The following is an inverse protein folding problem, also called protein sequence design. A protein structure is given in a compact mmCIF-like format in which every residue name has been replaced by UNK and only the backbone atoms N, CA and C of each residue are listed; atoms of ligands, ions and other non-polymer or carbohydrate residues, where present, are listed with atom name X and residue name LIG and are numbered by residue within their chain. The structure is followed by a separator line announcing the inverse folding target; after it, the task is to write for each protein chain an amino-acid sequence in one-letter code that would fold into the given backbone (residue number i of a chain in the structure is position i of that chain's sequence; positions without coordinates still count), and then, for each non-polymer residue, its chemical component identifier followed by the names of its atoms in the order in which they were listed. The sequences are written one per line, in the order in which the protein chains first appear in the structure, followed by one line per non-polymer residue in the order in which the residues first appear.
data_IF_856058097652
#
_entry.id   IF_856058097652
#
_cell.length_a   1.000
_cell.length_b   1.000
_cell.length_c   1.000
_cell.angle_alpha   90.00
_cell.angle_beta   90.00
_cell.angle_gamma   90.00
#
_symmetry.space_group_name_H-M   'P 1'
#
loop_
_entity.id
_entity.type
_entity.pdbx_description
1 polymer ?
#
# COMPACT_ATOMS: atom_id res chain seq x y z
N UNK A 1 -23.30 34.12 36.93
CA UNK A 1 -22.50 34.44 35.84
C UNK A 1 -21.91 33.42 34.77
N UNK A 2 -22.56 32.54 34.57
CA UNK A 2 -21.47 31.83 33.88
C UNK A 2 -20.41 32.31 33.02
N UNK A 3 -18.90 32.13 33.32
CA UNK A 3 -17.95 32.46 32.47
C UNK A 3 -18.00 31.68 31.18
N UNK A 4 -17.75 32.64 30.00
CA UNK A 4 -17.96 31.75 28.69
C UNK A 4 -16.71 30.69 28.74
N UNK A 5 -16.84 30.11 27.81
CA UNK A 5 -15.58 28.91 27.48
C UNK A 5 -14.41 30.14 27.06
N UNK A 6 -14.63 30.85 26.47
CA UNK A 6 -13.32 32.51 26.04
C UNK A 6 -13.10 32.60 27.35
N UNK A 7 -13.54 33.29 28.16
CA UNK A 7 -13.30 33.67 29.78
C UNK A 7 -12.51 32.59 30.29
N UNK A 8 -12.79 30.94 30.30
CA UNK A 8 -11.78 30.48 30.73
C UNK A 8 -10.44 29.82 30.40
N UNK A 9 -10.63 30.21 28.91
CA UNK A 9 -8.90 30.21 27.91
C UNK A 9 -8.47 31.20 28.30
N UNK A 10 -8.57 32.43 28.45
CA UNK A 10 -8.30 33.81 28.67
C UNK A 10 -7.62 33.94 30.12
N UNK A 11 -8.54 33.30 31.12
CA UNK A 11 -7.88 33.51 32.64
C UNK A 11 -7.24 32.72 33.02
N UNK A 12 -6.87 31.51 31.91
CA UNK A 12 -5.86 30.27 32.32
C UNK A 12 -4.53 31.04 31.69
N UNK A 13 -4.40 31.89 31.03
CA UNK A 13 -3.23 32.60 30.62
C UNK A 13 -2.55 31.91 29.07
N UNK A 14 -3.81 31.03 28.77
CA UNK A 14 -3.32 30.31 27.79
C UNK A 14 -2.91 31.23 26.48
N UNK A 15 -3.75 32.73 26.07
CA UNK A 15 -3.77 33.26 24.61
C UNK A 15 -3.96 34.70 25.56
N UNK A 16 -3.19 36.11 25.25
CA UNK A 16 -3.87 37.03 25.81
C UNK A 16 -5.31 37.64 25.32
N UNK A 17 -5.91 38.31 26.61
CA UNK A 17 -7.55 38.45 25.99
C UNK A 17 -7.75 39.02 24.58
N UNK A 18 -6.28 40.28 24.36
CA UNK A 18 -6.60 40.98 22.69
C UNK A 18 -6.17 39.88 21.63
N UNK A 19 -5.46 38.97 21.86
CA UNK A 19 -5.27 38.38 20.87
C UNK A 19 -6.77 36.65 20.97
N UNK A 20 -7.18 36.46 21.77
CA UNK A 20 -8.11 35.88 21.58
C UNK A 20 -9.60 36.65 21.11
N UNK A 21 -10.16 37.52 21.23
CA UNK A 21 -10.22 39.00 20.54
C UNK A 21 -10.27 39.00 19.40
N UNK A 22 -9.08 38.72 18.96
CA UNK A 22 -8.62 39.02 17.53
C UNK A 22 -9.21 37.48 16.66
N UNK A 23 -8.63 36.57 17.57
CA UNK A 23 -8.84 34.99 16.91
C UNK A 23 -10.19 35.01 17.10
N UNK A 24 -11.69 35.12 17.73
CA UNK A 24 -12.89 35.12 17.48
C UNK A 24 -13.55 36.18 16.00
N UNK A 25 -13.20 37.44 15.96
CA UNK A 25 -12.88 38.23 14.45
C UNK A 25 -12.78 37.78 13.66
N UNK A 26 -11.39 36.76 13.50
CA UNK A 26 -10.92 36.08 12.25
C UNK A 26 -11.63 34.50 11.98
N UNK A 27 -12.02 34.19 12.82
CA UNK A 27 -13.13 33.15 12.68
C UNK A 27 -14.76 33.14 12.40
N UNK A 28 -15.11 34.37 13.05
CA UNK A 28 -16.48 34.78 11.76
C UNK A 28 -16.05 35.73 10.63
N UNK A 29 -14.68 35.96 10.60
CA UNK A 29 -14.53 36.62 9.18
C UNK A 29 -14.50 35.43 7.81
N UNK A 30 -13.43 34.87 8.63
CA UNK A 30 -13.16 33.89 7.43
C UNK A 30 -13.59 32.37 7.34
N UNK A 31 -14.67 32.55 8.16
CA UNK A 31 -15.17 30.95 7.99
C UNK A 31 -14.97 29.87 8.75
N UNK A 32 -13.40 30.43 9.81
CA UNK A 32 -12.67 29.46 10.08
C UNK A 32 -12.80 28.66 11.98
N UNK A 33 -12.87 27.49 12.03
CA UNK A 33 -13.41 27.07 13.34
C UNK A 33 -12.05 27.94 14.25
N UNK A 34 -12.78 28.20 15.89
CA UNK A 34 -12.14 29.05 16.55
C UNK A 34 -10.55 27.81 17.23
N UNK A 35 -11.07 26.45 17.49
CA UNK A 35 -9.85 25.85 17.97
C UNK A 35 -8.78 25.65 16.94
N UNK A 36 -8.95 25.90 15.45
CA UNK A 36 -7.79 25.65 14.54
C UNK A 36 -6.90 27.19 14.43
N UNK A 37 -7.85 28.05 15.01
CA UNK A 37 -6.85 29.65 14.97
C UNK A 37 -6.30 29.59 16.19
N UNK A 38 -6.66 29.30 17.60
CA UNK A 38 -6.40 28.91 18.99
C UNK A 38 -5.27 27.99 18.52
N UNK A 39 -5.03 26.53 17.72
CA UNK A 39 -4.21 25.94 17.47
C UNK A 39 -2.70 26.21 16.80
N UNK A 40 -3.03 27.05 15.68
CA UNK A 40 -2.39 27.02 14.57
C UNK A 40 -1.03 28.13 14.28
N UNK A 41 -2.21 29.13 14.85
CA UNK A 41 -1.92 31.01 14.42
C UNK A 41 -1.74 30.92 15.89
N UNK A 42 -1.75 30.98 16.72
CA UNK A 42 -1.83 31.39 18.48
C UNK A 42 -0.69 30.61 18.75
N UNK A 43 -0.58 29.13 18.68
CA UNK A 43 0.04 28.22 19.40
C UNK A 43 -0.41 27.66 20.74
N UNK A 44 -1.57 27.80 21.18
CA UNK A 44 -1.87 27.14 21.57
C UNK A 44 -1.59 25.68 22.32
N UNK A 45 -1.36 25.40 23.06
CA UNK A 45 -0.95 23.78 23.12
C UNK A 45 -2.55 23.10 23.09
N UNK A 46 -2.51 21.70 22.73
CA UNK A 46 -3.60 21.19 22.60
C UNK A 46 -4.24 20.71 24.14
N UNK A 47 -3.02 19.99 24.78
CA UNK A 47 -3.43 19.69 26.07
C UNK A 47 -4.14 20.97 27.17
N UNK A 48 -3.16 21.52 27.28
CA UNK A 48 -3.99 22.62 27.67
C UNK A 48 -5.25 23.33 27.13
N UNK A 49 -5.75 23.52 26.11
CA UNK A 49 -7.14 23.88 26.05
C UNK A 49 -8.40 22.83 25.73
N UNK A 50 -7.42 21.34 25.68
CA UNK A 50 -8.17 20.23 26.08
C UNK A 50 -8.76 20.41 27.84
N UNK A 51 -7.82 20.46 28.22
CA UNK A 51 -7.95 20.78 29.88
C UNK A 51 -8.99 22.24 30.18
N UNK A 52 -8.96 22.76 29.58
CA UNK A 52 -9.37 23.88 30.00
C UNK A 52 -10.98 23.97 29.17
N UNK A 53 -11.26 22.98 28.20
CA UNK A 53 -12.61 22.24 27.72
C UNK A 53 -12.88 21.64 28.98
N UNK A 54 -12.74 20.49 29.03
CA UNK A 54 -12.73 19.67 30.32
C UNK A 54 -13.41 20.35 31.48
N UNK A 55 -12.76 21.53 32.36
CA UNK A 55 -12.78 22.08 33.28
C UNK A 55 -14.24 22.72 32.89
N UNK A 56 -14.88 23.87 32.03
CA UNK A 56 -15.98 24.52 31.39
C UNK A 56 -17.08 23.55 30.97
N UNK A 57 -16.89 22.50 30.80
CA UNK A 57 -17.79 21.45 30.47
C UNK A 57 -18.08 20.25 31.61
N UNK A 58 -17.26 20.40 32.84
CA UNK A 58 -17.22 19.71 34.16
C UNK A 58 -17.09 17.86 33.39
N UNK A 59 -16.31 18.05 32.31
CA UNK A 59 -16.58 16.60 31.66
C UNK A 59 -14.91 16.02 31.18
N UNK A 60 -14.77 15.01 31.55
CA UNK A 60 -13.27 14.24 31.13
C UNK A 60 -12.89 14.77 29.63
N UNK A 61 -11.88 15.45 30.10
CA UNK A 61 -11.46 15.36 28.66
C UNK A 61 -10.26 14.07 28.42
N UNK A 62 -10.36 13.87 27.07
CA UNK A 62 -9.80 12.68 26.02
C UNK A 62 -9.23 13.41 25.11
N UNK A 63 -7.80 12.98 24.81
CA UNK A 63 -6.74 13.09 23.88
C UNK A 63 -6.54 11.87 22.77
N UNK A 64 -6.64 12.25 21.66
CA UNK A 64 -6.21 11.18 20.78
C UNK A 64 -5.21 10.27 21.41
N UNK A 65 -5.56 8.93 21.46
CA UNK A 65 -4.43 7.88 21.22
C UNK A 65 -4.30 6.93 20.67
N UNK A 66 -3.47 6.32 19.79
CA UNK A 66 -3.10 5.64 19.11
C UNK A 66 -3.65 3.92 19.79
N UNK A 67 -3.13 3.47 20.66
CA UNK A 67 -4.02 2.19 21.69
C UNK A 67 -5.08 1.96 21.45
N UNK A 68 -5.99 3.20 21.51
CA UNK A 68 -7.17 3.05 21.48
C UNK A 68 -7.97 2.02 20.43
N UNK A 69 -8.47 1.14 20.09
CA UNK A 69 -9.19 0.36 19.21
C UNK A 69 -10.67 0.50 19.43
N UNK A 70 -11.13 0.96 18.32
CA UNK A 70 -12.81 1.14 18.34
C UNK A 70 -13.21 0.23 17.89
N UNK A 71 -14.51 -0.65 18.49
CA UNK A 71 -14.96 -2.11 17.79
C UNK A 71 -16.14 -1.37 16.46
N UNK A 72 -15.37 -2.30 15.30
CA UNK A 72 -16.55 -1.56 14.32
C UNK A 72 -17.82 -1.89 14.53
N UNK A 73 -18.49 -2.60 15.46
CA UNK A 73 -19.80 -2.76 15.36
C UNK A 73 -20.33 -1.34 15.92
N UNK A 74 -19.51 -0.57 16.35
CA UNK A 74 -20.02 0.74 17.59
C UNK A 74 -20.28 1.92 15.70
N UNK A 75 -19.78 1.61 14.80
CA UNK A 75 -19.81 2.63 13.59
C UNK A 75 -20.28 2.01 12.32
N UNK A 76 -20.59 0.69 12.63
CA UNK A 76 -21.64 0.01 11.20
C UNK A 76 -23.10 0.84 10.75
N UNK A 77 -23.59 1.90 11.57
CA UNK A 77 -24.83 2.32 11.67
C UNK A 77 -24.44 3.95 11.03
N UNK A 78 -22.92 4.16 11.67
CA UNK A 78 -23.19 5.64 11.79
C UNK A 78 -22.42 5.83 10.16
N UNK A 79 -22.56 7.44 9.48
CA UNK A 79 -21.98 7.82 8.56
C UNK A 79 -20.51 8.63 8.92
N UNK A 80 -19.53 8.53 8.59
CA UNK A 80 -18.18 8.94 8.74
C UNK A 80 -18.27 10.31 8.27
N UNK A 81 -18.93 10.86 7.41
CA UNK A 81 -19.16 12.07 6.70
C UNK A 81 -20.07 13.70 7.81
N UNK A 82 -21.01 12.69 8.47
CA UNK A 82 -22.00 13.34 9.59
C UNK A 82 -21.03 13.21 10.92
N UNK A 83 -20.54 12.02 11.03
CA UNK A 83 -19.55 12.18 12.93
C UNK A 83 -18.23 13.13 12.34
N UNK A 84 -18.02 13.35 11.37
CA UNK A 84 -16.57 14.38 11.01
C UNK A 84 -17.22 16.36 11.02
N UNK A 85 -18.54 15.91 10.67
CA UNK A 85 -19.48 17.24 10.90
C UNK A 85 -19.61 17.29 12.28
N UNK A 86 -20.60 16.73 12.65
CA UNK A 86 -21.06 16.70 14.09
C UNK A 86 -19.81 16.53 15.37
N UNK A 87 -18.62 16.18 14.81
CA UNK A 87 -17.60 16.17 16.03
C UNK A 87 -17.95 15.18 16.73
N UNK A 88 -18.35 13.76 16.72
CA UNK A 88 -18.37 13.64 17.65
C UNK A 88 -17.87 12.06 17.59
N UNK A 89 -17.42 10.61 18.51
CA UNK A 89 -17.40 9.31 17.86
C UNK A 89 -17.36 8.23 19.03
N UNK A 90 -18.13 7.28 18.51
CA UNK A 90 -18.03 6.63 20.17
C UNK A 90 -16.52 5.47 20.00
N UNK A 91 -16.05 5.08 21.46
CA UNK A 91 -14.66 4.71 22.11
C UNK A 91 -15.02 3.61 21.61
N UNK A 92 -15.81 3.11 22.98
CA UNK A 92 -16.04 1.79 23.35
C UNK A 92 -17.51 1.41 24.01
N UNK A 93 -17.83 -0.07 24.27
CA UNK A 93 -19.23 -0.51 24.93
C UNK A 93 -18.84 -1.48 26.29
N UNK A 94 -19.11 -1.27 27.09
CA UNK A 94 -18.72 -1.71 28.58
C UNK A 94 -20.47 -2.17 28.91
N UNK A 95 -20.87 -3.15 28.48
CA UNK A 95 -22.27 -3.54 28.90
C UNK A 95 -23.44 -2.51 28.38
N UNK A 96 -24.34 -1.90 29.33
CA UNK A 96 -25.17 -0.78 29.04
C UNK A 96 -24.27 0.63 28.92
N UNK A 97 -23.22 0.54 29.48
CA UNK A 97 -22.06 1.91 29.32
C UNK A 97 -21.73 2.25 27.84
N UNK A 98 -21.94 3.74 27.11
CA UNK A 98 -21.53 3.82 25.83
C UNK A 98 -20.68 5.02 26.00
N UNK A 99 -18.69 5.03 26.11
CA UNK A 99 -18.03 6.06 26.45
C UNK A 99 -18.17 6.73 24.67
N UNK A 100 -18.63 8.19 24.63
CA UNK A 100 -18.56 8.85 23.59
C UNK A 100 -17.31 10.18 23.46
N UNK A 101 -16.27 10.58 22.72
CA UNK A 101 -15.85 11.71 23.03
C UNK A 101 -16.44 12.78 22.03
N UNK A 102 -16.97 14.12 22.22
CA UNK A 102 -17.84 15.11 21.55
C UNK A 102 -17.47 16.36 21.78
N UNK A 103 -17.00 16.83 21.09
CA UNK A 103 -16.82 18.43 21.32
C UNK A 103 -17.42 19.45 21.70
N UNK A 104 -18.64 19.35 21.97
CA UNK A 104 -19.65 20.07 22.88
C UNK A 104 -20.69 18.78 23.66
N UNK A 105 -20.32 18.38 24.66
CA UNK A 105 -21.09 17.74 25.08
C UNK A 105 -22.75 18.16 25.75
N UNK A 106 -22.79 19.43 26.04
CA UNK A 106 -23.81 20.36 26.20
C UNK A 106 -24.74 20.39 24.67
N UNK A 107 -24.27 19.96 23.46
CA UNK A 107 -25.16 19.85 21.82
C UNK A 107 -26.52 18.74 22.49
N UNK A 108 -27.71 19.27 22.51
CA UNK A 108 -28.97 18.83 22.84
C UNK A 108 -28.87 17.82 21.37
N UNK A 109 -28.70 18.46 20.51
CA UNK A 109 -29.35 17.87 18.77
C UNK A 109 -28.21 16.49 18.77
N UNK A 110 -27.01 16.76 19.12
CA UNK A 110 -25.91 15.80 18.93
C UNK A 110 -26.43 14.94 20.18
N UNK A 111 -26.59 14.72 21.40
CA UNK A 111 -26.94 14.38 22.23
C UNK A 111 -28.31 13.41 22.11
N UNK A 112 -29.41 13.93 21.05
CA UNK A 112 -30.73 13.22 20.82
C UNK A 112 -29.90 11.78 19.54
N UNK A 113 -29.41 12.27 18.30
CA UNK A 113 -29.09 11.59 17.59
C UNK A 113 -27.72 10.27 18.22
N UNK A 114 -26.90 10.46 19.09
CA UNK A 114 -26.23 9.69 19.85
C UNK A 114 -27.44 8.36 20.20
N UNK A 115 -28.34 8.95 21.18
CA UNK A 115 -29.46 8.24 21.84
C UNK A 115 -30.16 7.17 20.61
N UNK A 116 -30.71 8.32 19.38
CA UNK A 116 -31.36 7.67 17.99
C UNK A 116 -30.21 6.29 18.16
N UNK A 117 -29.05 6.64 17.87
CA UNK A 117 -28.10 5.42 17.34
C UNK A 117 -27.97 4.38 17.88
N UNK A 118 -27.91 4.73 19.68
CA UNK A 118 -27.66 3.61 20.62
C UNK A 118 -28.94 3.62 22.01
N UNK A 119 -29.80 3.02 21.45
CA UNK A 119 -30.91 3.13 22.16
C UNK A 119 -30.52 1.92 23.21
N UNK A 120 -31.22 2.13 24.19
CA UNK A 120 -31.72 2.13 25.88
C UNK A 120 -29.80 1.56 26.53
N UNK A 121 -29.04 2.18 25.83
CA UNK A 121 -27.75 2.78 26.71
C UNK A 121 -27.64 4.18 27.32
N UNK A 122 -26.56 4.13 28.27
CA UNK A 122 -26.15 5.12 29.06
C UNK A 122 -24.67 5.58 28.48
N UNK A 123 -24.86 7.06 28.27
CA UNK A 123 -23.97 7.39 27.68
C UNK A 123 -23.22 8.25 28.69
N UNK A 124 -21.60 8.28 28.68
CA UNK A 124 -20.80 8.44 29.67
C UNK A 124 -19.76 9.54 28.09
N UNK A 125 -19.88 11.13 28.49
CA UNK A 125 -19.19 12.28 27.66
C UNK A 125 -17.63 12.13 28.32
N UNK A 126 -17.07 12.16 27.41
CA UNK A 126 -16.10 12.76 27.33
C UNK A 126 -15.41 14.13 26.26
N UNK A 127 -15.52 14.80 26.90
CA UNK A 127 -15.04 16.18 25.62
C UNK A 127 -13.47 15.96 24.95
N UNK A 128 -13.97 16.35 23.85
CA UNK A 128 -12.56 15.82 22.91
C UNK A 128 -12.32 17.19 22.25
N UNK A 129 -11.10 17.70 21.64
CA UNK A 129 -10.75 18.42 20.04
C UNK A 129 -11.60 17.71 19.25
N UNK A 130 -11.97 18.66 17.86
CA UNK A 130 -12.27 18.90 16.54
C UNK A 130 -11.25 17.53 16.11
N UNK A 131 -10.27 17.84 16.34
CA UNK A 131 -8.81 17.23 15.37
C UNK A 131 -8.51 16.12 16.20
N UNK A 132 -8.71 15.99 17.17
CA UNK A 132 -8.87 14.60 18.08
C UNK A 132 -9.82 13.73 17.57
N UNK A 133 -10.61 14.33 17.21
CA UNK A 133 -12.11 13.14 16.70
C UNK A 133 -11.60 13.08 15.48
N UNK A 134 -11.46 14.02 14.55
CA UNK A 134 -11.03 13.52 13.31
C UNK A 134 -9.97 12.73 13.09
N UNK A 135 -8.90 12.20 14.24
CA UNK A 135 -8.10 11.63 14.27
C UNK A 135 -8.49 9.88 14.17
N UNK A 136 -9.19 9.96 15.64
CA UNK A 136 -9.70 8.61 15.31
C UNK A 136 -10.71 8.34 14.79
N UNK A 137 -11.56 8.71 13.59
CA UNK A 137 -12.52 8.88 12.50
C UNK A 137 -11.65 8.49 11.53
N UNK A 138 -10.30 9.04 11.42
CA UNK A 138 -9.23 8.44 10.29
C UNK A 138 -8.99 6.87 10.81
N UNK A 139 -8.53 6.55 11.87
CA UNK A 139 -8.35 5.15 12.24
C UNK A 139 -9.12 4.63 12.48
N UNK A 140 -10.70 4.45 12.44
CA UNK A 140 -11.65 3.66 12.77
C UNK A 140 -11.79 3.23 11.12
N UNK A 141 -12.05 4.20 10.34
CA UNK A 141 -12.49 4.05 8.58
C UNK A 141 -11.40 2.97 8.06
N UNK A 142 -10.15 2.42 8.99
CA UNK A 142 -9.31 1.57 7.99
C UNK A 142 -8.23 2.94 7.58
N UNK A 143 -8.29 4.10 7.50
CA UNK A 143 -7.15 4.99 7.14
C UNK A 143 -6.29 5.42 7.88
N UNK A 144 -6.47 4.58 9.12
CA UNK A 144 -5.21 4.90 10.22
C UNK A 144 -3.96 4.50 9.29
N UNK A 145 -3.76 3.72 8.26
CA UNK A 145 -2.71 2.96 7.97
C UNK A 145 -3.02 3.66 6.84
N UNK A 146 -3.36 4.68 6.35
CA UNK A 146 -3.33 5.67 4.72
C UNK A 146 -4.09 7.01 4.95
N UNK A 147 -3.05 7.40 5.05
CA UNK A 147 -3.34 8.97 3.94
C UNK A 147 -3.21 7.93 2.25
N UNK A 148 -3.93 7.79 2.35
CA UNK A 148 -4.56 6.91 0.47
C UNK A 148 -3.29 7.86 0.02
N UNK A 149 -2.49 6.82 -0.49
CA UNK A 149 -1.69 7.85 -2.07
C UNK A 149 -3.04 8.25 -2.92
N UNK A 150 -4.25 7.85 -2.89
CA UNK A 150 -5.05 8.51 -3.93
C UNK A 150 -5.66 9.70 -3.48
N UNK A 151 -5.45 10.13 -2.09
CA UNK A 151 -5.52 11.51 -1.30
C UNK A 151 -4.87 12.70 -1.82
N UNK A 152 -3.50 12.32 -1.45
CA UNK A 152 -2.21 12.98 -2.08
C UNK A 152 -2.12 13.07 -3.48
N UNK A 153 -2.29 11.93 -4.05
CA UNK A 153 -2.81 12.22 -5.31
C UNK A 153 -4.03 12.91 -6.49
N UNK A 154 -5.15 13.06 -5.19
CA UNK A 154 -6.42 14.05 -5.73
C UNK A 154 -5.70 15.39 -5.08
N UNK A 155 -4.59 15.65 -4.09
CA UNK A 155 -4.32 17.14 -3.99
C UNK A 155 -2.98 17.35 -5.32
N UNK A 156 -2.79 16.88 -5.43
CA UNK A 156 -1.61 16.48 -6.88
C UNK A 156 -2.19 17.02 -8.17
N UNK A 157 -3.47 16.50 -8.04
CA UNK A 157 -4.08 16.83 -9.67
C UNK A 157 -4.68 18.14 -9.60
N UNK A 158 -5.37 18.69 -8.57
CA UNK A 158 -5.74 19.94 -8.82
C UNK A 158 -4.37 20.76 -8.15
N UNK A 159 -3.72 20.61 -7.70
CA UNK A 159 -2.17 21.09 -7.68
C UNK A 159 -1.37 21.73 -9.29
N UNK A 160 -1.65 20.47 -10.17
CA UNK A 160 -0.98 19.80 -11.27
C UNK A 160 -1.93 20.79 -12.24
N UNK A 161 -3.31 20.93 -11.93
CA UNK A 161 -4.60 21.56 -12.96
C UNK A 161 -4.43 23.09 -12.61
N UNK A 162 -3.93 23.79 -11.50
CA UNK A 162 -3.40 24.96 -11.26
C UNK A 162 -2.43 25.80 -12.12
N UNK A 163 -1.38 24.83 -12.09
CA UNK A 163 0.12 25.61 -12.81
C UNK A 163 -0.19 26.18 -14.34
N UNK A 164 -1.08 25.08 -15.09
CA UNK A 164 -1.22 25.96 -16.26
C UNK A 164 -1.62 26.91 -16.76
N UNK A 165 -1.98 28.17 -16.08
CA UNK A 165 -2.35 29.43 -16.23
C UNK A 165 -1.44 30.53 -15.76
N UNK A 166 -0.08 30.24 -15.70
CA UNK A 166 1.09 31.43 -14.58
C UNK A 166 2.26 31.13 -16.01
N UNK A 167 2.38 32.15 -15.68
CA UNK A 167 3.67 32.47 -16.94
C UNK A 167 5.22 31.97 -16.48
N UNK A 168 5.71 31.72 -17.06
CA UNK A 168 6.89 31.20 -16.63
C UNK A 168 8.34 31.67 -15.91
N UNK A 169 8.13 31.95 -14.58
CA UNK A 169 9.52 31.98 -13.83
C UNK A 169 10.83 31.39 -13.64
N UNK A 170 11.69 31.23 -14.33
CA UNK A 170 13.16 30.30 -13.73
C UNK A 170 13.67 29.82 -12.12
N UNK A 171 12.88 29.48 -11.40
CA UNK A 171 12.96 29.09 -10.20
C UNK A 171 13.67 27.95 -10.07
N UNK A 172 15.23 27.97 -9.22
CA UNK A 172 15.88 26.99 -8.96
C UNK A 172 14.82 25.73 -8.49
N UNK A 173 13.98 24.56 -8.64
CA UNK A 173 13.62 23.22 -7.99
C UNK A 173 14.47 23.28 -6.67
N UNK A 174 13.80 23.34 -5.98
CA UNK A 174 14.43 23.15 -4.53
C UNK A 174 14.05 21.63 -4.50
N UNK A 175 15.13 20.69 -4.34
CA UNK A 175 15.53 19.28 -4.44
C UNK A 175 14.69 19.02 -2.77
N UNK A 176 14.65 19.32 -2.47
CA UNK A 176 13.63 18.92 -1.07
C UNK A 176 12.23 19.04 -1.28
N UNK A 177 11.83 20.07 -1.67
CA UNK A 177 10.43 20.48 -1.75
C UNK A 177 9.88 19.55 -2.73
N UNK A 178 10.19 18.95 -4.08
CA UNK A 178 9.63 17.83 -4.87
C UNK A 178 8.69 16.56 -3.81
N UNK A 179 7.13 17.06 -4.39
CA UNK A 179 6.79 15.69 -3.48
C UNK A 179 7.01 14.39 -3.48
N UNK A 180 7.86 13.97 -4.65
CA UNK A 180 8.06 12.77 -4.69
C UNK A 180 9.53 12.68 -3.91
N UNK A 181 10.39 13.54 -3.63
CA UNK A 181 11.19 13.14 -2.45
C UNK A 181 10.69 13.19 -1.26
N UNK A 182 9.46 13.61 -1.04
CA UNK A 182 8.68 13.54 0.42
C UNK A 182 8.39 11.91 0.41
N UNK A 183 7.62 11.74 -0.18
CA UNK A 183 7.34 10.34 -0.50
C UNK A 183 8.06 9.09 -0.49
N UNK A 184 9.34 9.44 -0.92
CA UNK A 184 10.34 8.74 -1.09
C UNK A 184 10.84 8.09 0.55
N UNK A 185 11.36 9.42 1.35
CA UNK A 185 11.74 10.03 2.22
C UNK A 185 11.02 8.92 3.85
N UNK A 186 9.81 9.19 3.44
CA UNK A 186 8.42 8.91 3.70
C UNK A 186 8.72 7.14 3.88
N UNK A 187 8.73 6.49 2.76
CA UNK A 187 9.02 5.29 2.30
C UNK A 187 9.80 4.50 3.03
N UNK A 188 10.97 4.86 2.88
CA UNK A 188 12.36 4.43 3.69
C UNK A 188 12.07 5.04 5.57
N UNK A 189 11.62 5.05 5.92
CA UNK A 189 11.85 6.00 7.26
C UNK A 189 10.11 5.09 7.57
N UNK A 190 9.21 4.60 7.27
CA UNK A 190 8.72 3.66 7.78
C UNK A 190 8.88 2.24 7.46
N UNK A 191 9.45 1.73 6.29
CA UNK A 191 10.49 0.33 6.10
C UNK A 191 11.36 0.17 7.08
N UNK A 192 12.16 1.03 7.78
CA UNK A 192 13.21 1.05 9.01
C UNK A 192 12.48 1.34 10.33
N UNK A 193 11.53 1.48 10.62
CA UNK A 193 10.49 1.79 11.54
C UNK A 193 10.17 0.29 11.46
N UNK A 194 9.14 -0.21 10.73
CA UNK A 194 8.64 -1.31 10.65
C UNK A 194 10.08 -2.81 10.25
N UNK A 195 10.99 -2.68 10.44
CA UNK A 195 12.38 -3.50 10.40
C UNK A 195 12.22 -4.60 9.14
N UNK A 196 11.42 -3.78 8.05
CA UNK A 196 11.35 -4.32 7.18
C UNK A 196 12.33 -4.47 5.79
N UNK A 197 12.72 -6.01 5.57
CA UNK A 197 13.88 -6.08 4.76
C UNK A 197 13.97 -5.54 3.78
N UNK A 198 12.56 -5.05 2.76
CA UNK A 198 12.82 -4.57 1.51
C UNK A 198 11.58 -3.76 1.46
N UNK A 199 11.65 -2.66 0.45
CA UNK A 199 10.74 -2.20 -0.04
C UNK A 199 10.18 -2.63 -1.66
N UNK A 200 8.84 -2.99 -1.59
CA UNK A 200 8.30 -3.21 -2.88
C UNK A 200 7.38 -2.19 -3.37
N UNK A 201 7.67 -1.69 -4.64
CA UNK A 201 6.77 -0.28 -4.95
C UNK A 201 6.26 -0.89 -6.01
N UNK A 202 4.84 -1.68 -6.76
CA UNK A 202 4.36 -1.72 -7.55
C UNK A 202 3.39 -0.64 -8.50
N UNK A 203 4.00 -0.05 -8.64
CA UNK A 203 3.08 1.21 -9.54
C UNK A 203 1.66 0.64 -10.31
N UNK A 204 2.07 -0.73 -10.95
CA UNK A 204 0.80 -1.44 -11.53
C UNK A 204 0.82 -2.37 -11.79
N UNK A 205 -0.24 -3.59 -11.95
CA UNK A 205 -0.54 -4.74 -12.54
C UNK A 205 0.31 -5.09 -13.86
N UNK A 206 1.48 -4.75 -13.96
CA UNK A 206 1.96 -4.88 -15.51
C UNK A 206 1.98 -6.51 -15.34
N UNK A 207 0.67 -7.08 -16.42
CA UNK A 207 0.76 -7.87 -17.18
C UNK A 207 1.48 -8.56 -18.25
N UNK A 208 2.66 -8.43 -17.65
CA UNK A 208 3.67 -9.50 -19.01
C UNK A 208 3.76 -10.60 -19.03
N UNK A 209 4.02 -10.95 -20.16
CA UNK A 209 4.76 -12.19 -19.82
C UNK A 209 5.73 -12.67 -19.73
N UNK A 210 7.00 -12.24 -19.82
CA UNK A 210 8.30 -11.95 -19.78
C UNK A 210 8.59 -10.75 -18.98
N UNK A 211 9.87 -10.82 -18.54
CA UNK A 211 10.68 -10.17 -18.35
C UNK A 211 11.09 -8.86 -18.84
N UNK A 212 11.31 -9.45 -20.12
CA UNK A 212 11.91 -8.19 -21.51
C UNK A 212 10.87 -7.76 -21.62
N UNK A 213 9.58 -8.28 -21.85
CA UNK A 213 8.52 -7.54 -22.16
C UNK A 213 7.99 -6.43 -21.42
N UNK A 214 8.59 -6.85 -20.14
CA UNK A 214 8.38 -6.06 -18.86
C UNK A 214 8.92 -4.11 -19.48
N UNK A 215 9.97 -4.30 -19.59
CA UNK A 215 11.20 -3.27 -20.32
C UNK A 215 10.04 -2.36 -21.50
N UNK A 216 10.08 -3.28 -22.52
CA UNK A 216 8.95 -2.89 -23.82
C UNK A 216 7.69 -2.31 -23.18
N UNK A 217 6.74 -2.41 -22.35
CA UNK A 217 5.57 -2.14 -21.77
C UNK A 217 5.87 -1.05 -20.81
N UNK A 218 6.36 -0.75 -20.18
CA UNK A 218 7.10 0.40 -19.80
C UNK A 218 7.33 1.91 -20.12
N UNK A 219 8.22 1.36 -20.84
CA UNK A 219 8.51 2.18 -22.52
C UNK A 219 7.76 2.80 -23.40
N UNK A 220 6.29 1.72 -23.15
CA UNK A 220 5.08 2.35 -24.03
C UNK A 220 4.19 2.81 -23.27
N UNK A 221 4.49 2.74 -21.94
CA UNK A 221 3.12 3.33 -21.03
C UNK A 221 4.30 5.03 -20.89
N UNK A 222 5.13 5.45 -21.35
CA UNK A 222 5.55 6.71 -21.29
C UNK A 222 6.98 7.23 -20.02
N UNK A 223 7.23 6.38 -19.41
CA UNK A 223 8.59 5.81 -19.02
C UNK A 223 9.29 6.20 -20.20
N UNK A 224 10.18 7.24 -19.53
CA UNK A 224 11.77 7.72 -20.12
C UNK A 224 12.52 6.94 -19.87
N UNK A 225 13.11 6.56 -21.59
CA UNK A 225 14.26 5.45 -21.40
C UNK A 225 15.54 5.37 -21.15
N UNK A 226 16.19 6.81 -20.79
CA UNK A 226 17.12 7.23 -19.78
C UNK A 226 17.32 6.88 -18.50
N UNK A 227 16.25 7.13 -18.06
CA UNK A 227 16.07 7.71 -16.39
C UNK A 227 15.89 5.91 -15.99
N UNK A 228 15.04 5.30 -16.72
CA UNK A 228 14.67 3.74 -16.92
C UNK A 228 16.05 3.13 -16.95
N UNK A 229 16.83 3.12 -17.47
CA UNK A 229 17.77 1.89 -17.73
C UNK A 229 18.65 2.91 -16.55
N UNK A 230 18.97 3.71 -16.29
CA UNK A 230 19.93 3.95 -15.03
C UNK A 230 19.35 3.35 -14.08
N UNK A 231 18.54 3.40 -13.63
CA UNK A 231 17.75 2.84 -12.39
C UNK A 231 17.79 1.41 -12.14
N UNK A 232 17.24 1.35 -12.72
CA UNK A 232 17.08 0.26 -13.54
C UNK A 232 18.23 -1.43 -13.01
N UNK A 233 17.85 -2.05 -11.88
CA UNK A 233 18.92 -3.22 -11.38
C UNK A 233 18.41 -4.45 -11.74
N UNK A 234 17.14 -4.88 -12.49
CA UNK A 234 16.83 -5.98 -13.38
C UNK A 234 14.97 -6.21 -12.82
N UNK A 235 15.00 -6.94 -13.34
CA UNK A 235 13.22 -7.49 -13.54
C UNK A 235 13.31 -9.06 -13.14
N UNK A 236 11.90 -9.34 -12.69
CA UNK A 236 11.84 -10.65 -12.21
C UNK A 236 10.70 -10.86 -12.52
N UNK A 237 10.07 -11.85 -13.84
CA UNK A 237 9.45 -12.70 -14.15
C UNK A 237 9.17 -13.78 -13.13
N UNK A 238 7.89 -14.16 -12.74
CA UNK A 238 7.66 -15.08 -11.75
C UNK A 238 6.28 -15.87 -12.49
N UNK A 239 6.60 -17.32 -12.49
CA UNK A 239 4.85 -17.85 -12.41
C UNK A 239 5.20 -19.48 -11.49
N UNK A 240 3.45 -19.42 -11.22
CA UNK A 240 3.76 -20.44 -10.65
C UNK A 240 2.90 -21.69 -11.10
N UNK A 241 3.45 -22.79 -11.00
CA UNK A 241 3.11 -24.15 -11.50
C UNK A 241 2.58 -25.32 -10.47
N UNK A 242 2.19 -26.52 -10.71
CA UNK A 242 1.70 -27.54 -9.65
C UNK A 242 3.40 -28.59 -9.64
N UNK A 243 2.98 -28.57 -8.14
CA UNK A 243 4.57 -29.60 -7.96
C UNK A 243 3.96 -30.73 -7.47
N UNK A 244 4.87 -31.62 -8.19
CA UNK A 244 4.63 -33.33 -7.82
C UNK A 244 4.54 -33.61 -6.62
N UNK A 245 3.24 -34.37 -5.93
CA UNK A 245 3.17 -34.90 -4.70
C UNK A 245 4.45 -35.56 -4.76
N UNK A 246 5.09 -35.31 -3.31
CA UNK A 246 6.14 -35.81 -2.86
C UNK A 246 5.47 -37.57 -2.03
N UNK A 247 4.36 -37.84 -1.93
CA UNK A 247 3.89 -38.81 -1.35
C UNK A 247 3.55 -40.01 -2.50
N UNK A 248 3.07 -39.53 -4.07
CA UNK A 248 3.12 -40.36 -4.85
C UNK A 248 3.73 -40.21 -6.10
N UNK A 249 5.21 -39.10 -5.80
CA UNK A 249 5.80 -39.24 -6.81
C UNK A 249 6.38 -40.85 -7.01
N UNK A 250 6.42 -41.04 -8.86
CA UNK A 250 6.88 -42.16 -9.45
C UNK A 250 7.95 -41.63 -10.97
N UNK A 251 9.23 -42.50 -10.57
CA UNK A 251 9.83 -42.65 -11.91
C UNK A 251 9.55 -43.11 -12.79
N UNK A 252 9.32 -42.33 -14.71
CA UNK A 252 9.15 -43.41 -15.66
C UNK A 252 10.05 -43.38 -16.57
N UNK A 253 10.19 -43.92 -17.42
CA UNK A 253 10.84 -43.76 -18.57
C UNK A 253 9.66 -43.35 -19.77
N UNK A 254 10.16 -41.97 -20.52
CA UNK A 254 9.25 -40.85 -21.09
C UNK A 254 9.79 -41.23 -22.35
N UNK A 255 8.72 -41.10 -23.58
CA UNK A 255 8.86 -41.35 -24.55
C UNK A 255 10.22 -40.70 -25.69
N UNK A 256 10.16 -40.57 -26.94
CA UNK A 256 11.26 -40.14 -27.07
C UNK A 256 10.79 -39.03 -27.72
N UNK A 257 9.27 -38.54 -28.08
CA UNK A 257 8.61 -37.65 -28.02
C UNK A 257 8.38 -36.63 -27.33
N UNK A 258 8.31 -37.14 -26.28
CA UNK A 258 8.13 -36.38 -24.86
C UNK A 258 9.62 -35.79 -24.96
N UNK A 259 10.73 -36.61 -25.02
CA UNK A 259 12.16 -35.85 -24.90
C UNK A 259 11.87 -34.91 -26.05
N UNK A 260 12.02 -35.11 -26.86
CA UNK A 260 12.44 -34.27 -28.55
C UNK A 260 11.39 -32.54 -28.06
N UNK A 261 9.94 -33.33 -27.40
CA UNK A 261 9.06 -31.66 -26.82
C UNK A 261 9.97 -30.39 -25.86
N UNK A 262 10.76 -31.65 -24.91
CA UNK A 262 11.66 -31.26 -24.06
C UNK A 262 12.58 -30.33 -24.61
N UNK A 263 13.57 -31.04 -25.85
CA UNK A 263 14.72 -30.53 -26.51
C UNK A 263 13.99 -29.29 -27.27
N UNK A 264 12.79 -29.42 -28.01
CA UNK A 264 12.34 -28.25 -28.76
C UNK A 264 11.90 -26.66 -27.90
N UNK A 265 11.43 -27.07 -26.41
CA UNK A 265 11.18 -26.43 -25.59
C UNK A 265 12.03 -25.52 -24.72
N UNK A 266 13.06 -26.49 -24.67
CA UNK A 266 14.62 -25.54 -24.30
C UNK A 266 15.23 -24.70 -25.02
N UNK A 267 15.19 -25.25 -26.72
CA UNK A 267 16.19 -24.80 -27.87
C UNK A 267 17.09 -25.74 -27.82
N UNK A 268 17.47 -26.69 -29.25
CA UNK A 268 18.39 -27.10 -29.49
C UNK A 268 19.52 -27.06 -29.30
N UNK A 269 19.84 -25.72 -29.73
CA UNK A 269 20.85 -25.13 -29.21
C UNK A 269 22.09 -24.96 -27.69
N UNK A 270 20.69 -24.75 -26.54
CA UNK A 270 20.85 -24.76 -25.23
C UNK A 270 20.78 -25.89 -24.63
N UNK A 271 20.30 -27.08 -25.48
CA UNK A 271 19.75 -28.53 -24.85
C UNK A 271 21.24 -28.78 -24.44
N UNK A 272 22.15 -28.62 -25.51
CA UNK A 272 23.61 -29.91 -25.45
C UNK A 272 24.36 -29.37 -24.03
N UNK A 273 23.93 -28.12 -23.39
CA UNK A 273 24.72 -27.77 -22.50
C UNK A 273 24.35 -28.13 -21.29
N UNK A 274 22.84 -28.88 -21.09
CA UNK A 274 22.20 -29.47 -19.88
C UNK A 274 23.31 -30.83 -19.61
N UNK A 275 23.57 -31.57 -21.24
CA UNK A 275 24.48 -32.80 -20.76
C UNK A 275 23.17 -33.74 -20.63
N UNK A 276 22.19 -33.88 -21.25
CA UNK A 276 21.24 -34.57 -21.17
C UNK A 276 20.91 -35.12 -22.17
N UNK A 277 20.73 -36.22 -22.55
CA UNK A 277 20.56 -37.16 -23.57
C UNK A 277 20.10 -38.21 -23.22
N UNK A 278 19.08 -38.41 -24.16
CA UNK A 278 17.73 -40.05 -24.22
C UNK A 278 18.93 -40.69 -24.06
N UNK A 279 18.25 -41.86 -23.19
CA UNK A 279 19.19 -42.85 -22.79
C UNK A 279 18.16 -44.12 -22.49
N UNK A 280 18.32 -45.52 -22.18
CA UNK A 280 17.20 -46.25 -21.28
C UNK A 280 17.37 -46.00 -20.10
N UNK A 281 18.29 -45.72 -19.37
CA UNK A 281 18.48 -44.95 -17.84
C UNK A 281 17.99 -43.41 -17.35
N UNK A 282 17.41 -42.32 -18.77
CA UNK A 282 16.94 -41.50 -18.76
C UNK A 282 15.56 -41.42 -18.25
N UNK A 283 14.78 -41.20 -16.54
CA UNK A 283 13.51 -40.72 -16.32
C UNK A 283 13.20 -39.81 -15.85
N UNK A 284 11.93 -39.19 -16.34
CA UNK A 284 11.15 -38.37 -15.68
C UNK A 284 10.29 -38.45 -14.39
N UNK A 285 9.65 -37.84 -13.49
CA UNK A 285 9.05 -37.94 -12.94
C UNK A 285 7.15 -37.64 -12.68
N UNK A 286 6.50 -38.14 -12.10
CA UNK A 286 5.13 -37.84 -12.44
C UNK A 286 3.97 -38.53 -10.98
N UNK A 287 3.43 -37.31 -10.65
CA UNK A 287 2.17 -38.05 -9.88
C UNK A 287 0.95 -39.12 -10.35
N UNK A 288 1.52 -40.33 -9.42
CA UNK A 288 0.45 -41.32 -10.25
C UNK A 288 -0.73 -41.04 -9.20
N UNK A 289 -0.80 -39.83 -8.36
CA UNK A 289 -2.31 -39.66 -7.63
C UNK A 289 -2.29 -40.78 -6.57
N UNK A 290 -3.05 -39.94 -5.29
CA UNK A 290 -2.99 -40.65 -3.62
C UNK A 290 -4.22 -39.52 -3.12
N UNK A 291 -4.54 -40.06 -1.61
CA UNK A 291 -5.49 -39.46 -0.94
C UNK A 291 -4.81 -38.01 0.03
N UNK A 292 -3.53 -38.12 -0.52
CA UNK A 292 -2.97 -36.96 0.63
C UNK A 292 -2.91 -35.70 -0.65
N UNK A 293 -2.64 -35.97 -1.79
CA UNK A 293 -3.45 -35.02 -3.27
C UNK A 293 -4.61 -35.17 -3.45
N UNK A 294 -5.65 -35.53 -3.23
CA UNK A 294 -6.66 -35.64 -3.55
C UNK A 294 -7.36 -36.25 -4.76
N UNK A 295 -5.96 -37.14 -5.39
CA UNK A 295 -6.39 -37.84 -6.85
C UNK A 295 -5.46 -37.20 -7.98
N UNK A 296 -5.25 -35.64 -7.72
CA UNK A 296 -4.47 -35.32 -8.96
C UNK A 296 -3.34 -35.22 -9.39
N UNK A 297 -2.38 -35.76 -8.36
CA UNK A 297 -1.00 -36.31 -8.77
C UNK A 297 0.20 -34.95 -7.81
N UNK A 298 -0.60 -33.82 -7.45
CA UNK A 298 0.34 -32.41 -7.34
C UNK A 298 0.33 -32.32 -6.04
N UNK A 299 0.85 -31.94 -4.89
CA UNK A 299 0.68 -30.96 -4.16
C UNK A 299 1.84 -30.13 -3.79
N UNK A 300 1.16 -28.52 -3.80
CA UNK A 300 1.82 -27.17 -3.23
C UNK A 300 2.10 -26.84 -4.66
N UNK A 301 3.17 -25.64 -5.15
CA UNK A 301 3.45 -24.94 -6.06
C UNK A 301 5.12 -25.19 -6.35
N UNK A 302 5.35 -24.81 -7.51
CA UNK A 302 6.77 -24.57 -7.48
C UNK A 302 7.08 -23.29 -8.19
N UNK A 303 7.50 -22.49 -8.18
CA UNK A 303 7.66 -21.38 -8.83
C UNK A 303 8.81 -21.26 -9.83
N UNK A 304 8.36 -20.72 -11.40
CA UNK A 304 9.46 -20.27 -12.22
C UNK A 304 9.82 -19.22 -12.18
N UNK A 305 11.50 -19.03 -12.71
CA UNK A 305 11.79 -17.52 -12.79
C UNK A 305 12.66 -17.22 -13.54
N UNK A 306 12.42 -16.10 -14.47
CA UNK A 306 13.12 -15.49 -15.12
C UNK A 306 13.56 -13.99 -14.87
N UNK A 307 15.08 -13.88 -14.77
CA UNK A 307 15.73 -12.88 -14.29
C UNK A 307 16.30 -12.16 -15.19
N UNK A 308 16.07 -11.19 -15.41
CA UNK A 308 16.79 -10.31 -16.24
C UNK A 308 17.32 -8.87 -15.53
N UNK A 309 18.67 -9.55 -15.26
CA UNK A 309 19.82 -8.20 -15.24
C UNK A 309 20.12 -6.87 -15.91
N UNK A 310 19.84 -5.81 -15.19
CA UNK A 310 20.42 -4.57 -15.98
C UNK A 310 21.78 -4.28 -16.51
N UNK A 311 22.53 -4.93 -16.97
CA UNK A 311 24.16 -5.33 -17.30
C UNK A 311 23.97 -3.68 -18.31
N UNK A 312 25.35 -3.48 -18.30
CA UNK A 312 25.25 -2.10 -18.85
C UNK A 312 25.04 -2.31 -20.63
N UNK A 313 24.94 -3.66 -20.99
CA UNK A 313 24.72 -3.78 -22.70
C UNK A 313 23.26 -3.54 -22.78
N UNK A 314 22.37 -4.19 -21.59
CA UNK A 314 21.08 -4.20 -21.56
C UNK A 314 20.47 -2.52 -21.30
N UNK A 315 21.52 -1.96 -20.24
CA UNK A 315 20.53 -0.48 -20.65
C UNK A 315 21.09 0.42 -21.54
N UNK A 316 22.02 -0.08 -22.35
CA UNK A 316 22.60 0.66 -24.13
C UNK A 316 21.36 0.67 -24.86
N UNK A 317 20.73 -0.97 -24.81
CA UNK A 317 19.50 -1.04 -25.59
C UNK A 317 18.00 -0.67 -24.78
N UNK A 318 18.21 -0.60 -24.40
CA UNK A 318 16.77 0.03 -22.99
C UNK A 318 16.87 1.48 -23.85
N UNK A 319 17.84 2.42 -23.77
CA UNK A 319 18.15 3.78 -23.78
C UNK A 319 18.01 4.23 -25.38
N UNK A 320 18.53 3.24 -26.32
CA UNK A 320 18.25 3.04 -27.71
C UNK A 320 16.61 2.51 -28.21
N UNK A 321 15.51 1.82 -27.08
CA UNK A 321 14.47 1.37 -27.45
C UNK A 321 14.72 0.25 -28.41
N UNK A 322 15.57 -0.56 -28.31
CA UNK A 322 15.72 -1.46 -29.02
C UNK A 322 14.41 -2.44 -29.23
N UNK A 323 14.27 -3.24 -29.96
CA UNK A 323 13.39 -4.94 -30.02
C UNK A 323 13.37 -6.05 -28.88
N UNK A 324 12.62 -6.10 -28.66
CA UNK A 324 12.29 -7.15 -27.79
C UNK A 324 13.56 -8.38 -27.76
N UNK A 325 13.54 -8.63 -29.39
CA UNK A 325 14.34 -10.02 -29.77
C UNK A 325 15.98 -9.68 -29.36
N UNK A 326 16.41 -8.55 -29.69
CA UNK A 326 17.87 -7.79 -28.92
C UNK A 326 18.02 -7.88 -27.65
N UNK A 327 17.31 -7.01 -27.27
CA UNK A 327 17.05 -7.32 -25.53
C UNK A 327 17.20 -9.07 -24.93
N UNK A 328 16.21 -9.80 -25.66
CA UNK A 328 16.67 -10.93 -25.60
C UNK A 328 17.92 -11.99 -25.82
N UNK A 329 18.13 -11.52 -26.91
CA UNK A 329 19.52 -12.52 -27.08
C UNK A 329 20.83 -11.70 -26.05
N UNK A 330 20.72 -10.79 -26.04
CA UNK A 330 21.83 -10.12 -25.00
C UNK A 330 21.39 -10.78 -23.35
N UNK A 331 20.61 -11.04 -23.13
CA UNK A 331 20.29 -10.96 -21.54
C UNK A 331 20.44 -12.71 -21.63
N UNK A 332 19.66 -13.33 -22.38
CA UNK A 332 20.64 -15.17 -22.94
C UNK A 332 22.14 -15.26 -23.12
N UNK A 333 23.07 -13.91 -23.75
CA UNK A 333 23.85 -14.62 -23.68
C UNK A 333 24.42 -14.27 -22.28
N UNK A 334 24.36 -13.04 -21.84
CA UNK A 334 24.39 -12.76 -20.06
C UNK A 334 24.10 -14.10 -19.56
N UNK A 335 23.51 -14.78 -19.48
CA UNK A 335 23.17 -16.12 -18.46
C UNK A 335 21.53 -15.96 -18.33
N UNK A 336 21.05 -14.96 -18.72
CA UNK A 336 19.61 -15.23 -17.90
C UNK A 336 18.67 -16.63 -19.11
N UNK A 337 18.56 -17.50 -18.21
CA UNK A 337 17.58 -18.54 -18.49
C UNK A 337 15.69 -18.13 -18.69
N UNK A 338 15.06 -18.49 -19.73
CA UNK A 338 13.55 -18.01 -19.87
C UNK A 338 12.79 -18.41 -18.84
N UNK A 339 11.58 -18.26 -18.64
CA UNK A 339 10.49 -19.09 -17.68
C UNK A 339 10.66 -20.90 -18.02
N UNK A 340 10.42 -20.92 -19.44
CA UNK A 340 9.89 -22.32 -20.00
C UNK A 340 11.44 -23.11 -20.21
N UNK A 341 12.70 -22.51 -19.65
CA UNK A 341 13.90 -23.09 -19.56
C UNK A 341 14.44 -23.43 -18.45
N UNK A 342 13.42 -22.46 -17.55
CA UNK A 342 13.73 -22.63 -16.02
C UNK A 342 12.81 -23.40 -15.64
N UNK A 343 11.37 -23.82 -16.30
CA UNK A 343 10.56 -24.84 -16.06
C UNK A 343 11.10 -26.79 -16.18
N UNK A 344 11.55 -26.01 -17.45
CA UNK A 344 12.23 -27.40 -17.80
C UNK A 344 12.99 -27.71 -17.22
N UNK A 345 14.03 -27.34 -16.68
CA UNK A 345 14.90 -27.63 -15.61
C UNK A 345 14.85 -27.93 -14.66
N UNK A 346 13.48 -27.88 -13.86
CA UNK A 346 12.85 -28.50 -12.61
C UNK A 346 12.19 -29.50 -13.04
N UNK A 347 11.77 -29.87 -14.21
CA UNK A 347 11.06 -30.94 -14.87
C UNK A 347 12.00 -32.03 -14.96
N UNK A 348 13.46 -32.00 -15.41
CA UNK A 348 14.35 -32.60 -14.96
C UNK A 348 15.04 -33.07 -13.94
N UNK A 349 14.86 -32.36 -12.69
CA UNK A 349 14.62 -32.50 -11.12
C UNK A 349 13.60 -32.92 -10.69
N UNK A 350 12.69 -33.49 -11.78
CA UNK A 350 11.11 -34.18 -11.03
C UNK A 350 10.16 -33.55 -9.78
N UNK A 351 10.18 -32.16 -10.31
CA UNK A 351 9.73 -30.99 -9.31
C UNK A 351 8.46 -30.78 -10.19
N UNK A 352 8.06 -30.47 -11.25
CA UNK A 352 6.82 -30.08 -11.66
C UNK A 352 6.93 -31.30 -13.47
N UNK A 353 5.66 -30.99 -14.36
CA UNK A 353 5.56 -31.48 -15.12
C UNK A 353 5.55 -31.07 -16.66
N UNK A 354 5.97 -31.31 -17.48
CA UNK A 354 6.45 -30.28 -18.43
C UNK A 354 4.94 -29.73 -19.49
N UNK A 355 4.10 -30.70 -18.73
CA UNK A 355 2.80 -29.75 -18.97
C UNK A 355 2.29 -28.88 -18.24
N UNK A 356 2.54 -29.05 -16.78
CA UNK A 356 2.40 -28.10 -15.96
C UNK A 356 3.38 -26.39 -16.26
N UNK A 357 4.63 -26.81 -16.93
CA UNK A 357 5.59 -25.91 -17.51
C UNK A 357 4.69 -25.01 -18.48
N UNK A 358 4.15 -25.54 -19.65
CA UNK A 358 3.58 -25.00 -20.69
C UNK A 358 2.72 -24.01 -20.43
N UNK A 359 1.62 -24.99 -19.59
CA UNK A 359 0.38 -23.91 -19.12
C UNK A 359 0.63 -22.70 -18.66
N UNK A 360 1.81 -22.38 -18.35
CA UNK A 360 1.93 -21.35 -17.34
C UNK A 360 3.02 -20.24 -18.17
N UNK A 361 4.38 -20.83 -18.85
CA UNK A 361 5.27 -19.87 -19.71
C UNK A 361 5.05 -19.56 -20.82
N UNK A 362 3.84 -20.63 -21.77
CA UNK A 362 3.37 -19.98 -22.92
C UNK A 362 2.03 -19.76 -22.87
N UNK A 363 2.10 -18.11 -22.84
CA UNK A 363 1.02 -17.70 -23.02
C UNK A 363 0.88 -16.50 -24.11
#
# INVERSE_FOLDING_TARGET
MGRSLLDCIAYRGLIKQADLDAAIEESLSREIDLETLLLDKYRVPRSALGSALGEFYQCPYVSYDERTVIDPELLKNLSFDYLRRSAWIPLKRQGTVLDIVINDPHDLEKGLDIRRAFPGTTTRFSVGLRRDIEQYLLVATGQANGGSITEILGELVDEAGTERNGEAESGEIDENDSAIVRLANQVIAEAYRLGASDVHIEPYSLHTNSSVETITRLLDMGCDSFNFADAMLGVLAMRLCKRICSDCKETYHPTQQEYDELVQGYGAQHWDKLGVSYTEDWTLSRGRGCEICNHSGFKGRVALHELLVGSEDIKNLIQAKARTAEILSVAMRDGMVTLLQNGIQKVLKGLTTYRQVRAVAIK
#
